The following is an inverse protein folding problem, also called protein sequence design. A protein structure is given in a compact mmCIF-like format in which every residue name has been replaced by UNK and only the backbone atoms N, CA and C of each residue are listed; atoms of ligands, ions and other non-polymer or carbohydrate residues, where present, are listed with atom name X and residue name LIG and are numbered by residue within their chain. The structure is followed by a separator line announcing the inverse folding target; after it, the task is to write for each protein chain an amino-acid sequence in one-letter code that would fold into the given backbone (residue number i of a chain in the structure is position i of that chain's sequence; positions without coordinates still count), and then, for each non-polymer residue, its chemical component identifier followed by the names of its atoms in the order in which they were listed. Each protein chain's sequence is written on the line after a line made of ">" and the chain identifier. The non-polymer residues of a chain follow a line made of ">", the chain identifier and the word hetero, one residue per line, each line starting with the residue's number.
data_IF_523272073657
#
_entry.id   IF_523272073657
#
_cell.length_a   1.000
_cell.length_b   1.000
_cell.length_c   1.000
_cell.angle_alpha   90.00
_cell.angle_beta   90.00
_cell.angle_gamma   90.00
#
_symmetry.space_group_name_H-M   'P 1'
#
loop_
_entity.id
_entity.type
_entity.pdbx_description
1 polymer ?
#
# COMPACT_ATOMS: atom_id res chain seq x y z
N UNK A 1 -32.05 -24.38 2.04
CA UNK A 1 -30.91 -24.97 2.86
C UNK A 1 -30.39 -23.63 3.81
N UNK A 2 -31.05 -22.94 5.16
CA UNK A 2 -31.38 -22.26 6.02
C UNK A 2 -29.78 -22.20 6.67
N UNK A 3 -28.98 -21.08 6.00
CA UNK A 3 -27.54 -20.51 7.03
C UNK A 3 -27.81 -20.74 8.58
N UNK A 4 -27.14 -21.14 9.33
CA UNK A 4 -27.08 -21.34 11.12
C UNK A 4 -26.73 -20.06 11.48
N UNK A 5 -27.99 -19.42 12.22
CA UNK A 5 -28.25 -18.35 12.71
C UNK A 5 -26.86 -17.58 13.61
N UNK A 6 -25.95 -18.81 14.17
CA UNK A 6 -25.03 -18.44 15.04
C UNK A 6 -23.23 -17.93 13.90
N UNK A 7 -23.27 -16.65 13.50
CA UNK A 7 -22.25 -15.85 13.91
C UNK A 7 -21.72 -15.72 14.91
N UNK A 8 -20.33 -16.45 15.29
CA UNK A 8 -19.75 -15.70 16.07
C UNK A 8 -19.77 -13.93 16.70
N UNK A 9 -19.87 -13.94 17.80
CA UNK A 9 -19.78 -12.57 18.14
C UNK A 9 -18.46 -12.45 18.65
N UNK A 10 -17.29 -12.11 17.08
CA UNK A 10 -16.34 -12.15 17.06
C UNK A 10 -15.87 -10.57 17.64
N UNK A 11 -14.89 -10.84 18.64
CA UNK A 11 -14.05 -10.37 18.99
C UNK A 11 -12.94 -10.22 18.26
N UNK A 12 -12.80 -10.32 17.36
CA UNK A 12 -11.43 -10.51 16.23
C UNK A 12 -10.37 -9.73 16.63
N UNK A 13 -9.58 -10.83 17.27
CA UNK A 13 -8.48 -10.32 18.34
C UNK A 13 -7.55 -9.18 16.84
N UNK A 14 -7.17 -7.91 17.38
CA UNK A 14 -6.23 -7.02 16.75
C UNK A 14 -5.52 -7.68 16.02
N UNK A 15 -5.13 -7.87 14.95
CA UNK A 15 -4.28 -7.97 14.04
C UNK A 15 -2.75 -7.48 14.07
N UNK A 16 -1.92 -8.50 14.47
CA UNK A 16 -0.63 -8.65 15.02
C UNK A 16 0.19 -8.71 13.80
N UNK A 17 0.97 -7.64 13.19
CA UNK A 17 1.92 -7.90 12.03
C UNK A 17 3.13 -8.26 12.70
N UNK A 18 3.29 -8.57 13.76
CA UNK A 18 4.90 -9.29 14.26
C UNK A 18 4.36 -10.75 14.55
N UNK A 19 3.39 -11.41 14.08
CA UNK A 19 3.30 -12.74 14.16
C UNK A 19 2.80 -13.21 12.67
N UNK A 20 3.80 -14.01 12.45
CA UNK A 20 4.00 -15.32 11.53
C UNK A 20 2.55 -15.78 11.00
N UNK A 21 1.80 -15.89 11.69
CA UNK A 21 0.52 -16.22 11.28
C UNK A 21 -0.42 -15.19 10.15
N UNK A 22 -0.26 -14.30 11.00
CA UNK A 22 -0.98 -12.98 10.37
C UNK A 22 -0.46 -12.45 9.76
N UNK A 23 0.50 -12.05 9.07
CA UNK A 23 1.63 -12.26 8.43
C UNK A 23 1.29 -13.01 6.72
N UNK A 24 1.24 -14.39 7.50
CA UNK A 24 0.63 -15.16 6.27
C UNK A 24 -0.76 -15.34 5.48
N UNK A 25 -1.46 -14.81 6.66
CA UNK A 25 -2.71 -14.39 6.54
C UNK A 25 -2.96 -13.11 5.37
N UNK A 26 -2.14 -11.62 5.61
CA UNK A 26 -1.87 -11.08 5.07
C UNK A 26 -1.52 -10.86 3.48
N UNK A 27 -0.48 -12.26 3.60
CA UNK A 27 0.19 -12.25 2.40
C UNK A 27 -0.61 -13.45 1.33
N UNK A 28 -1.73 -14.08 2.27
CA UNK A 28 -2.37 -14.99 1.47
C UNK A 28 -3.73 -14.49 0.19
N UNK A 29 -3.99 -12.87 0.67
CA UNK A 29 -5.06 -11.96 -0.05
C UNK A 29 -3.94 -10.48 -0.30
N UNK A 30 -3.41 -10.75 -1.72
CA UNK A 30 -2.54 -9.71 -1.97
C UNK A 30 -3.31 -8.77 -2.52
N UNK A 31 -4.96 -8.60 -2.62
CA UNK A 31 -5.52 -7.68 -3.66
C UNK A 31 -5.02 -6.42 -3.43
N UNK A 32 -4.70 -5.95 -2.38
CA UNK A 32 -3.89 -4.52 -2.33
C UNK A 32 -3.26 -4.21 -3.10
N UNK A 33 -2.17 -4.67 -2.81
CA UNK A 33 -0.94 -4.41 -3.44
C UNK A 33 -0.72 -5.10 -5.17
N UNK A 34 -1.86 -6.28 -5.25
CA UNK A 34 -1.65 -6.16 -6.48
C UNK A 34 -2.26 -5.85 -7.16
N UNK A 35 -2.99 -4.57 -6.88
CA UNK A 35 -3.72 -3.74 -8.11
C UNK A 35 -2.24 -2.69 -8.42
N UNK A 36 -1.91 -1.92 -7.20
CA UNK A 36 -0.95 -1.19 -7.83
C UNK A 36 0.41 -1.90 -8.07
N UNK A 37 0.56 -3.05 -7.33
CA UNK A 37 2.11 -3.90 -8.21
C UNK A 37 1.75 -4.29 -10.13
N UNK A 38 0.52 -4.39 -10.77
CA UNK A 38 0.09 -4.66 -11.48
C UNK A 38 0.56 -3.38 -12.47
N UNK A 39 -0.24 -2.80 -11.98
CA UNK A 39 0.09 -0.93 -12.61
C UNK A 39 1.50 -1.01 -13.42
N UNK A 40 2.29 -0.83 -11.81
CA UNK A 40 3.86 -0.90 -11.83
C UNK A 40 4.47 -1.70 -12.54
N UNK A 41 4.11 -2.97 -12.60
CA UNK A 41 5.00 -3.96 -14.16
C UNK A 41 4.33 -3.58 -15.43
N UNK A 42 3.23 -3.14 -15.45
CA UNK A 42 2.97 -2.82 -16.97
C UNK A 42 3.99 -1.76 -17.42
N UNK A 43 4.74 -1.08 -16.26
CA UNK A 43 5.55 0.26 -17.22
C UNK A 43 7.29 0.13 -16.12
N UNK A 44 7.44 -0.84 -15.88
CA UNK A 44 8.69 -1.14 -15.14
C UNK A 44 9.40 -1.32 -16.39
N UNK A 45 10.67 -0.92 -16.74
CA UNK A 45 11.56 -1.34 -17.89
C UNK A 45 12.09 -2.40 -17.72
N UNK A 46 12.12 -3.16 -18.27
CA UNK A 46 12.83 -4.78 -18.12
C UNK A 46 13.80 -5.06 -18.90
N UNK A 47 15.05 -3.64 -19.19
CA UNK A 47 16.61 -4.11 -19.24
C UNK A 47 17.52 -3.71 -18.37
N UNK A 48 16.77 -3.81 -17.14
CA UNK A 48 17.76 -3.42 -15.49
C UNK A 48 18.16 -5.10 -15.20
N UNK A 49 19.09 -4.75 -15.02
CA UNK A 49 19.98 -6.05 -14.41
C UNK A 49 20.16 -6.13 -12.67
N UNK A 50 20.18 -5.04 -12.35
CA UNK A 50 20.22 -4.38 -11.02
C UNK A 50 19.71 -3.93 -10.36
N UNK A 51 18.11 -4.65 -9.39
CA UNK A 51 17.01 -3.99 -9.20
C UNK A 51 17.02 -3.85 -7.60
N UNK A 52 16.73 -3.27 -6.77
CA UNK A 52 16.36 -3.09 -5.63
C UNK A 52 14.46 -2.73 -5.61
N UNK A 53 14.18 -3.39 -4.71
CA UNK A 53 12.43 -3.24 -4.75
C UNK A 53 12.56 -2.87 -3.19
N UNK A 54 11.99 -1.30 -2.91
CA UNK A 54 12.04 -0.78 -1.55
C UNK A 54 10.88 -0.75 -0.80
N UNK A 55 10.61 -1.80 0.58
CA UNK A 55 9.69 -1.90 1.00
C UNK A 55 9.21 -2.99 0.25
N UNK A 56 9.67 -4.42 0.56
CA UNK A 56 9.81 -5.52 -0.74
C UNK A 56 8.50 -6.21 0.05
N UNK A 57 8.38 -6.49 1.44
CA UNK A 57 7.25 -6.61 2.16
C UNK A 57 7.40 -8.23 2.04
N UNK A 58 6.18 -8.76 1.75
CA UNK A 58 6.60 -10.36 1.96
C UNK A 58 6.66 -10.84 0.25
N UNK A 59 7.42 -10.02 -0.95
CA UNK A 59 7.84 -10.30 -2.10
C UNK A 59 7.56 -9.75 -3.05
N UNK A 60 5.91 -9.53 -2.82
CA UNK A 60 5.66 -8.70 -4.07
C UNK A 60 5.82 -7.07 -4.18
N UNK A 61 6.05 -7.04 -5.42
CA UNK A 61 6.40 -7.66 -6.38
C UNK A 61 7.95 -7.92 -6.53
N UNK A 62 8.90 -8.43 -5.66
CA UNK A 62 10.41 -8.81 -5.95
C UNK A 62 10.26 -9.87 -6.72
N UNK A 63 9.81 -11.09 -6.36
CA UNK A 63 9.92 -12.30 -6.97
C UNK A 63 9.49 -11.85 -8.62
N UNK A 64 8.33 -11.34 -8.91
CA UNK A 64 8.10 -10.96 -10.19
C UNK A 64 8.72 -10.38 -11.08
N UNK A 65 9.36 -9.41 -10.18
CA UNK A 65 10.39 -8.53 -11.04
C UNK A 65 11.87 -9.72 -11.70
N UNK A 66 12.53 -10.53 -10.12
CA UNK A 66 12.78 -11.74 -10.40
C UNK A 66 12.82 -12.54 -11.76
N UNK A 67 11.63 -12.66 -11.61
CA UNK A 67 11.29 -13.83 -13.08
C UNK A 67 11.19 -13.36 -13.99
N UNK A 68 10.51 -12.16 -14.02
CA UNK A 68 9.99 -11.49 -15.62
C UNK A 68 11.60 -10.68 -15.77
N UNK A 69 12.76 -10.13 -15.48
CA UNK A 69 14.04 -9.88 -15.50
C UNK A 69 15.09 -11.27 -16.13
N UNK A 70 14.70 -12.11 -15.41
CA UNK A 70 15.23 -13.56 -15.25
C UNK A 70 16.54 -13.98 -15.21
N UNK A 71 17.70 -14.92 -15.00
CA UNK A 71 18.83 -15.64 -14.34
C UNK A 71 19.45 -14.44 -14.79
N UNK A 72 19.87 -13.27 -15.76
CA UNK A 72 20.44 -12.08 -15.93
C UNK A 72 20.57 -11.19 -14.88
N UNK A 73 19.79 -11.00 -14.37
CA UNK A 73 19.15 -9.82 -13.30
C UNK A 73 19.75 -10.19 -12.30
N UNK A 74 19.62 -9.25 -10.83
CA UNK A 74 19.94 -9.53 -9.52
C UNK A 74 18.88 -8.49 -9.13
N UNK A 75 18.02 -8.83 -8.15
CA UNK A 75 16.74 -8.17 -7.60
C UNK A 75 17.15 -8.39 -6.19
N UNK A 76 17.05 -7.28 -5.35
CA UNK A 76 17.31 -7.26 -3.85
C UNK A 76 16.39 -6.87 -3.25
N UNK A 77 15.37 -7.55 -2.27
CA UNK A 77 13.93 -6.58 -1.69
C UNK A 77 14.73 -6.16 -0.32
N UNK A 78 14.16 -4.66 0.33
CA UNK A 78 14.70 -4.36 1.33
C UNK A 78 13.23 -3.57 2.04
N UNK A 79 13.16 -4.03 3.71
CA UNK A 79 12.21 -3.89 4.43
C UNK A 79 12.76 -3.59 5.50
N UNK A 80 12.30 -2.79 6.40
CA UNK A 80 12.51 -2.94 7.89
C UNK A 80 11.49 -4.25 8.91
N UNK A 81 10.53 -4.34 8.11
CA UNK A 81 9.20 -5.58 8.69
C UNK A 81 9.72 -7.19 8.62
N UNK A 82 11.05 -7.49 9.38
CA UNK A 82 11.42 -8.49 9.96
C UNK A 82 10.54 -9.69 9.64
N UNK A 83 9.41 -9.78 10.11
CA UNK A 83 7.94 -10.67 9.91
C UNK A 83 7.53 -10.93 8.54
N UNK A 84 7.57 -9.80 7.53
CA UNK A 84 7.32 -9.86 6.32
C UNK A 84 8.93 -10.62 5.50
N UNK A 85 9.62 -10.28 5.76
CA UNK A 85 11.07 -10.92 5.26
C UNK A 85 10.87 -12.68 5.23
N UNK A 86 10.51 -12.54 6.86
CA UNK A 86 10.76 -14.46 7.02
C UNK A 86 9.63 -14.79 6.00
N UNK A 87 8.86 -14.35 5.78
CA UNK A 87 7.60 -14.64 4.85
C UNK A 87 8.40 -15.04 3.44
N UNK A 88 8.19 -13.99 3.15
CA UNK A 88 9.44 -13.45 1.30
C UNK A 88 10.20 -14.46 1.26
N UNK A 89 11.08 -14.58 2.84
CA UNK A 89 12.11 -15.83 2.23
C UNK A 89 11.73 -17.60 2.08
N UNK A 90 11.02 -17.69 2.86
CA UNK A 90 9.96 -18.94 2.94
C UNK A 90 9.70 -19.42 1.30
N UNK A 91 9.09 -17.79 0.59
CA UNK A 91 8.24 -18.19 -0.91
C UNK A 91 9.75 -18.09 -1.49
N UNK A 92 10.94 -17.48 -1.36
CA UNK A 92 12.29 -17.75 -2.35
C UNK A 92 12.45 -18.88 -2.24
N UNK A 93 12.70 -19.64 -1.05
CA UNK A 93 13.14 -21.04 -0.80
C UNK A 93 11.76 -22.16 -1.76
N UNK A 94 10.47 -21.83 -1.04
CA UNK A 94 9.58 -22.91 -1.66
C UNK A 94 9.34 -22.87 -3.49
N UNK A 95 9.85 -21.43 -3.98
CA UNK A 95 9.66 -21.15 -5.40
C UNK A 95 11.11 -21.08 -6.52
N UNK A 96 11.90 -21.49 -5.55
CA UNK A 96 13.63 -22.09 -5.60
C UNK A 96 14.08 -20.21 -6.18
N UNK A 97 13.92 -18.94 -6.39
CA UNK A 97 13.59 -17.97 -6.89
C UNK A 97 15.72 -17.56 -6.44
N UNK A 98 16.50 -18.20 -7.51
CA UNK A 98 17.97 -17.73 -7.21
C UNK A 98 18.49 -16.82 -7.29
N UNK A 99 17.69 -15.42 -8.06
CA UNK A 99 18.37 -14.37 -8.16
C UNK A 99 17.54 -13.13 -7.85
N UNK A 100 16.92 -13.87 -6.90
CA UNK A 100 16.81 -13.05 -5.99
C UNK A 100 17.60 -12.46 -4.42
N UNK A 101 17.76 -11.78 -4.18
CA UNK A 101 17.73 -11.73 -2.26
C UNK A 101 17.34 -10.61 -1.17
N UNK A 102 17.31 -11.16 0.41
CA UNK A 102 16.26 -10.37 0.89
C UNK A 102 17.33 -9.46 1.81
N UNK A 103 17.28 -8.42 2.26
CA UNK A 103 17.78 -7.84 3.40
C UNK A 103 16.99 -6.74 3.97
N UNK A 104 16.67 -6.92 5.91
CA UNK A 104 16.59 -6.17 6.29
C UNK A 104 17.22 -5.00 6.54
N UNK A 105 16.43 -3.23 6.36
CA UNK A 105 16.74 -2.15 6.03
C UNK A 105 15.91 -1.16 6.13
N UNK A 106 16.47 -0.04 6.86
CA UNK A 106 15.11 1.19 6.68
C UNK A 106 15.61 1.77 5.15
N UNK A 107 14.72 2.24 4.75
CA UNK A 107 14.44 3.05 3.38
C UNK A 107 15.14 4.29 3.62
N UNK A 108 15.60 4.89 4.67
CA UNK A 108 16.03 6.21 4.73
C UNK A 108 17.70 6.00 4.96
N UNK A 109 18.06 4.93 5.25
CA UNK A 109 19.52 4.40 5.44
C UNK A 109 19.83 2.71 4.89
N UNK A 110 20.21 2.79 3.52
CA UNK A 110 20.32 1.64 2.50
C UNK A 110 21.87 1.04 2.91
N UNK A 111 22.12 -0.12 3.56
CA UNK A 111 23.23 -0.68 3.99
C UNK A 111 24.01 -1.09 2.17
N UNK A 112 23.95 -0.53 1.69
CA UNK A 112 24.68 -0.37 -0.16
C UNK A 112 25.40 0.67 -0.72
N UNK A 113 26.51 0.53 -1.31
CA UNK A 113 27.67 1.93 -1.86
C UNK A 113 26.39 2.43 -2.58
N UNK A 114 27.57 3.64 -2.73
CA UNK A 114 26.37 4.82 -4.60
C UNK A 114 26.52 3.49 -5.48
N UNK A 115 25.68 3.87 -6.42
CA UNK A 115 25.46 3.75 -7.68
C UNK A 115 25.08 2.20 -7.76
N UNK A 116 24.89 1.73 -6.95
CA UNK A 116 24.76 0.08 -6.87
C UNK A 116 23.35 -0.65 -7.80
N UNK A 117 22.72 0.01 -7.93
CA UNK A 117 21.14 -0.18 -8.36
C UNK A 117 20.87 0.24 -10.38
N UNK A 118 20.85 0.00 -10.94
CA UNK A 118 19.96 0.11 -12.31
C UNK A 118 18.10 0.95 -12.06
N UNK A 119 18.04 -0.06 -11.21
CA UNK A 119 16.04 0.32 -11.00
C UNK A 119 16.24 0.46 -9.40
N UNK A 120 15.01 1.16 -8.67
CA UNK A 120 14.61 1.10 -7.72
C UNK A 120 13.00 0.47 -7.97
N UNK A 121 12.26 0.06 -7.31
CA UNK A 121 11.40 -0.10 -7.52
C UNK A 121 10.41 0.24 -6.08
N UNK A 122 9.56 0.60 -6.19
CA UNK A 122 8.55 0.71 -4.62
C UNK A 122 6.94 0.47 -4.75
N UNK A 123 6.04 -0.53 -4.52
CA UNK A 123 4.74 -0.78 -5.28
C UNK A 123 4.34 -0.40 -3.25
N UNK A 124 3.77 1.40 -3.21
CA UNK A 124 2.88 0.99 -2.00
C UNK A 124 3.88 1.81 -0.71
N UNK A 125 5.28 1.53 -1.09
CA UNK A 125 5.99 1.43 0.23
C UNK A 125 6.33 2.78 0.16
N UNK A 126 6.63 3.59 -0.37
CA UNK A 126 6.25 5.05 -0.10
C UNK A 126 5.52 5.79 0.23
N UNK A 127 4.09 5.19 0.97
CA UNK A 127 3.07 5.43 1.62
C UNK A 127 3.27 5.34 3.22
N UNK A 128 4.70 4.37 3.15
CA UNK A 128 5.04 4.33 4.84
C UNK A 128 6.10 4.77 4.82
N UNK A 129 7.06 5.43 4.25
CA UNK A 129 8.16 5.89 4.72
C UNK A 129 7.96 6.78 6.05
N UNK A 130 8.56 6.28 6.93
CA UNK A 130 8.93 7.70 7.96
C UNK A 130 9.46 9.11 7.69
N UNK A 131 10.41 9.25 6.73
CA UNK A 131 11.11 10.18 6.19
C UNK A 131 11.34 9.98 5.09
N UNK A 132 10.19 10.64 4.27
CA UNK A 132 10.07 10.21 2.35
C UNK A 132 11.59 10.96 1.99
N UNK A 133 11.69 12.22 2.61
CA UNK A 133 13.04 12.83 1.96
C UNK A 133 14.10 12.42 1.83
N UNK A 134 14.47 11.79 3.27
CA UNK A 134 15.66 10.83 3.03
C UNK A 134 15.40 9.68 2.16
N UNK A 135 14.20 8.78 2.40
CA UNK A 135 14.11 7.80 1.71
C UNK A 135 14.23 8.20 0.24
N UNK A 136 14.03 9.09 -0.46
CA UNK A 136 13.96 9.38 -2.21
C UNK A 136 15.61 9.93 -2.05
N UNK A 137 16.10 10.39 -1.14
CA UNK A 137 17.84 10.81 -1.56
C UNK A 137 18.28 9.26 -1.37
N UNK A 138 18.46 8.71 -0.23
CA UNK A 138 18.66 7.19 0.02
C UNK A 138 19.06 6.45 -2.20
N UNK A 139 17.00 6.69 -2.46
CA UNK A 139 16.80 6.15 -3.73
C UNK A 139 17.94 6.76 -4.39
N UNK A 140 17.97 8.33 -4.55
CA UNK A 140 19.07 8.32 -5.46
C UNK A 140 20.50 8.37 -5.37
N UNK A 141 20.59 8.00 -3.96
CA UNK A 141 22.31 7.52 -3.93
C UNK A 141 22.78 6.17 -4.37
N UNK A 142 21.74 5.67 -4.42
CA UNK A 142 22.39 4.32 -4.54
C UNK A 142 21.90 4.08 -6.12
N UNK A 143 21.31 4.80 -6.88
CA UNK A 143 21.05 4.20 -8.29
C UNK A 143 22.21 4.78 -9.07
N UNK A 144 22.61 4.31 -10.07
CA UNK A 144 23.52 4.95 -10.92
C UNK A 144 22.92 6.23 -11.52
N UNK A 145 23.87 6.57 -12.45
CA UNK A 145 23.68 7.70 -12.97
C UNK A 145 22.92 7.43 -14.28
N UNK A 146 21.82 8.11 -14.28
CA UNK A 146 20.79 7.64 -15.36
C UNK A 146 19.65 6.45 -15.06
N UNK A 147 19.63 6.32 -13.45
CA UNK A 147 19.21 4.55 -12.98
C UNK A 147 17.66 5.09 -13.19
N UNK A 148 16.88 4.31 -12.80
CA UNK A 148 15.52 4.56 -13.15
C UNK A 148 14.76 4.20 -11.09
N UNK A 149 13.80 5.36 -11.14
CA UNK A 149 12.73 5.28 -9.96
C UNK A 149 11.48 4.57 -10.31
N UNK A 150 10.79 3.61 -10.31
CA UNK A 150 9.49 3.36 -10.36
C UNK A 150 8.49 3.22 -9.39
N UNK A 151 7.88 4.12 -8.51
CA UNK A 151 7.36 3.93 -7.38
C UNK A 151 5.49 3.77 -8.03
N UNK A 152 4.71 2.92 -6.96
CA UNK A 152 3.15 3.31 -7.03
C UNK A 152 2.97 3.87 -6.20
N UNK A 153 1.63 3.95 -5.75
CA UNK A 153 0.79 5.12 -4.82
C UNK A 153 -0.57 4.57 -5.05
N UNK A 154 -1.57 5.02 -3.81
CA UNK A 154 -2.49 5.14 -3.94
C UNK A 154 -3.20 7.16 -3.67
N UNK A 155 -3.99 7.40 -4.26
CA UNK A 155 -3.89 9.18 -4.46
C UNK A 155 -4.93 9.58 -3.26
N UNK A 156 -4.92 10.94 -3.28
CA UNK A 156 -6.03 11.35 -2.66
C UNK A 156 -7.57 11.13 -3.39
N UNK A 157 -8.82 10.98 -2.83
CA UNK A 157 -9.53 10.49 -3.48
C UNK A 157 -9.93 9.11 -2.94
N UNK A 158 -8.76 8.63 -2.71
CA UNK A 158 -9.71 6.62 -2.16
C UNK A 158 -10.39 6.96 -1.51
N UNK A 159 -11.24 6.26 -1.34
CA UNK A 159 -12.58 5.84 -0.93
C UNK A 159 -13.48 7.28 -0.62
N UNK A 160 -13.55 7.78 -1.55
CA UNK A 160 -14.33 9.18 -1.19
C UNK A 160 -15.74 9.15 -1.07
N UNK A 161 -16.56 7.85 -1.53
CA UNK A 161 -18.13 8.05 -0.88
C UNK A 161 -18.33 7.25 0.16
N UNK A 162 -17.02 6.67 1.00
CA UNK A 162 -16.81 6.32 2.52
C UNK A 162 -16.24 7.79 3.20
N UNK A 163 -15.66 8.31 2.89
CA UNK A 163 -15.21 9.19 3.61
C UNK A 163 -16.11 10.85 3.82
N UNK A 164 -17.35 10.67 2.82
CA UNK A 164 -18.06 11.61 2.21
C UNK A 164 -19.19 10.88 3.79
N UNK A 165 -19.44 9.64 3.66
CA UNK A 165 -20.56 9.01 4.50
C UNK A 165 -19.78 9.31 6.11
N UNK A 166 -18.84 8.76 6.37
CA UNK A 166 -18.35 9.25 7.26
C UNK A 166 -18.10 10.34 8.38
N UNK A 167 -17.90 11.25 7.21
CA UNK A 167 -17.73 12.87 7.59
C UNK A 167 -19.34 13.07 8.04
N UNK A 168 -20.65 12.61 7.10
CA UNK A 168 -21.94 13.23 7.65
C UNK A 168 -22.10 12.07 9.26
N UNK A 169 -21.54 10.86 9.36
CA UNK A 169 -21.70 10.33 10.69
C UNK A 169 -21.25 11.21 11.67
N UNK A 170 -19.86 11.70 11.42
CA UNK A 170 -19.03 12.79 12.43
C UNK A 170 -20.10 13.81 12.63
N UNK A 171 -20.36 15.02 12.13
CA UNK A 171 -20.85 15.82 11.85
C UNK A 171 -22.40 15.67 12.71
N UNK A 172 -23.43 14.95 12.49
CA UNK A 172 -24.74 13.93 13.36
C UNK A 172 -24.01 14.48 14.83
N UNK A 173 -23.21 13.71 15.19
CA UNK A 173 -22.37 13.75 16.58
C UNK A 173 -21.75 15.02 17.12
N UNK A 174 -21.82 16.35 16.06
CA UNK A 174 -21.54 17.74 16.57
C UNK A 174 -19.91 17.47 17.04
N UNK A 175 -19.22 16.31 16.91
CA UNK A 175 -17.51 16.28 17.31
C UNK A 175 -17.11 16.65 16.26
N UNK A 176 -16.64 18.31 16.01
CA UNK A 176 -15.29 19.24 15.68
C UNK A 176 -14.25 18.33 15.38
N UNK A 177 -13.66 17.46 16.97
CA UNK A 177 -12.39 16.73 16.83
C UNK A 177 -12.60 15.55 15.96
N UNK A 178 -13.34 15.34 16.09
CA UNK A 178 -13.34 13.68 14.70
C UNK A 178 -13.31 14.30 13.88
N UNK A 179 -14.00 15.49 13.36
CA UNK A 179 -14.44 15.55 11.80
C UNK A 179 -12.56 16.07 11.40
N UNK A 180 -12.24 16.71 12.56
CA UNK A 180 -10.81 17.42 12.21
C UNK A 180 -10.02 16.51 11.58
N UNK A 181 -9.80 14.95 12.78
CA UNK A 181 -8.81 13.57 12.48
C UNK A 181 -9.37 13.21 11.14
N UNK A 182 -10.58 13.30 10.54
CA UNK A 182 -11.29 12.57 9.71
C UNK A 182 -10.32 13.04 8.29
N UNK A 183 -10.46 14.84 8.37
CA UNK A 183 -9.91 15.62 7.44
C UNK A 183 -8.41 15.55 7.28
N UNK A 184 -7.66 15.49 8.25
CA UNK A 184 -6.23 14.76 8.25
C UNK A 184 -5.94 13.60 7.94
N UNK A 185 -6.56 12.57 8.07
CA UNK A 185 -6.41 11.36 7.92
C UNK A 185 -6.62 11.11 6.02
N UNK A 186 -7.60 11.85 5.57
CA UNK A 186 -8.15 12.13 4.05
C UNK A 186 -6.50 12.78 3.05
N UNK A 187 -6.66 13.85 3.98
CA UNK A 187 -5.15 14.55 3.54
C UNK A 187 -4.30 14.14 3.21
N UNK A 188 -3.70 13.55 4.26
CA UNK A 188 -2.11 12.78 4.50
C UNK A 188 -1.91 11.73 3.11
N UNK A 189 -2.89 11.72 2.41
CA UNK A 189 -2.63 10.79 0.65
C UNK A 189 -2.26 11.58 0.10
N UNK A 190 -1.16 10.68 -0.97
CA UNK A 190 -0.41 11.62 -1.84
C UNK A 190 -0.86 11.82 -2.83
N UNK A 191 -0.35 13.04 -3.52
CA UNK A 191 -0.84 14.07 -4.90
C UNK A 191 0.10 13.75 -5.32
N UNK A 192 -0.46 13.81 -6.98
CA UNK A 192 0.65 13.82 -7.87
C UNK A 192 1.82 14.66 -8.25
N UNK A 193 1.16 15.83 -7.93
CA UNK A 193 1.93 17.30 -8.02
C UNK A 193 3.02 16.89 -6.53
N UNK A 194 2.76 17.11 -5.49
CA UNK A 194 3.44 16.78 -4.05
C UNK A 194 4.29 15.62 -4.09
N UNK A 195 3.98 14.17 -5.27
CA UNK A 195 4.95 13.35 -5.08
C UNK A 195 6.05 13.65 -6.05
N UNK A 196 5.73 14.47 -7.32
CA UNK A 196 6.82 14.85 -8.64
C UNK A 196 7.82 16.11 -7.91
N UNK A 197 7.37 16.83 -6.86
CA UNK A 197 7.41 17.80 -6.71
C UNK A 197 8.70 17.23 -5.53
N UNK A 198 8.33 16.23 -4.75
CA UNK A 198 9.10 15.56 -3.54
C UNK A 198 10.49 14.86 -4.49
N UNK A 199 10.31 14.36 -5.10
CA UNK A 199 11.50 13.48 -6.42
C UNK A 199 12.22 14.56 -7.03
N UNK A 200 11.63 15.94 -7.61
CA UNK A 200 12.30 16.74 -8.15
C UNK A 200 13.77 17.48 -6.89
N UNK A 201 12.70 17.74 -5.99
CA UNK A 201 13.84 18.45 -5.04
C UNK A 201 15.19 17.18 -4.35
N UNK A 202 15.03 16.35 -5.28
CA UNK A 202 15.82 14.75 -4.94
C UNK A 202 16.75 14.89 -6.49
N UNK A 203 16.95 15.90 -6.92
CA UNK A 203 17.29 15.78 -8.37
C UNK A 203 16.87 14.29 -9.15
N UNK A 204 15.33 14.12 -8.99
CA UNK A 204 14.96 13.19 -10.00
C UNK A 204 14.35 13.64 -11.32
N UNK A 205 14.63 13.69 -12.17
CA UNK A 205 13.54 14.13 -13.65
C UNK A 205 12.62 12.67 -13.62
N UNK A 206 11.27 13.74 -13.42
CA UNK A 206 10.24 12.60 -13.59
C UNK A 206 9.54 12.48 -15.50
N UNK A 207 10.00 10.95 -15.42
CA UNK A 207 9.46 10.78 -16.98
C UNK A 207 8.24 10.40 -17.24
N UNK A 208 7.50 10.21 -16.72
CA UNK A 208 5.99 9.69 -17.19
C UNK A 208 5.10 9.44 -15.51
N UNK A 209 3.78 9.64 -15.28
CA UNK A 209 2.97 9.25 -15.08
C UNK A 209 2.26 8.12 -15.15
N UNK A 210 1.45 7.43 -15.03
CA UNK A 210 0.16 6.48 -14.91
C UNK A 210 -0.57 6.20 -14.24
N UNK A 211 -2.13 6.51 -14.91
CA UNK A 211 -2.56 6.92 -13.10
C UNK A 211 -3.79 5.58 -13.51
N UNK A 212 -4.32 4.70 -12.30
CA UNK A 212 -5.91 4.12 -13.15
C UNK A 212 -6.61 4.26 -11.66
N UNK A 213 -7.85 4.39 -12.30
CA UNK A 213 -8.80 4.06 -10.72
C UNK A 213 -10.00 2.70 -10.88
N UNK A 214 -9.22 1.76 -9.56
CA UNK A 214 -9.88 0.73 -9.47
C UNK A 214 -10.92 0.75 -8.09
N UNK A 215 -11.64 0.12 -9.24
CA UNK A 215 -13.58 0.08 -8.07
C UNK A 215 -13.41 -1.08 -7.21
N UNK A 216 -13.39 -0.89 -5.90
CA UNK A 216 -13.81 -1.94 -5.23
C UNK A 216 -15.31 -2.26 -5.00
N UNK A 217 -15.92 -3.12 -5.28
CA UNK A 217 -17.50 -3.20 -5.26
C UNK A 217 -17.33 -4.37 -4.20
N UNK A 218 -18.66 -3.84 -3.00
CA UNK A 218 -19.44 -4.61 -2.05
C UNK A 218 -20.53 -4.51 -2.39
N UNK A 219 -21.44 -5.46 -1.90
CA UNK A 219 -22.64 -5.65 -1.82
C UNK A 219 -23.66 -4.66 -1.18
N UNK A 220 -22.87 -4.15 -0.09
CA UNK A 220 -23.21 -3.22 1.00
C UNK A 220 -22.21 -2.54 1.83
N UNK A 221 -22.43 -1.37 2.38
CA UNK A 221 -21.69 -1.06 3.77
C UNK A 221 -21.45 -2.09 4.85
N UNK A 222 -22.27 -3.60 5.19
CA UNK A 222 -22.31 -4.64 6.19
C UNK A 222 -20.74 -5.02 5.45
N UNK A 223 -21.23 -5.40 4.27
CA UNK A 223 -19.64 -6.47 3.42
C UNK A 223 -18.53 -5.60 3.75
N UNK A 224 -18.24 -4.15 3.41
CA UNK A 224 -17.12 -3.62 3.25
C UNK A 224 -16.83 -3.58 5.14
N UNK A 225 -17.27 -3.33 5.66
CA UNK A 225 -16.50 -3.19 7.08
C UNK A 225 -16.36 -4.85 7.64
N UNK A 226 -16.87 -6.11 7.11
CA UNK A 226 -16.48 -7.07 7.58
C UNK A 226 -15.51 -7.64 6.22
N UNK A 227 -15.12 -6.42 5.36
CA UNK A 227 -13.92 -7.30 4.50
C UNK A 227 -12.62 -7.30 5.49
N UNK A 228 -11.84 -8.31 5.41
CA UNK A 228 -10.36 -8.88 6.15
C UNK A 228 -9.29 -7.44 5.82
N UNK A 229 -9.18 -7.23 4.75
CA UNK A 229 -8.31 -6.45 4.21
C UNK A 229 -8.72 -4.90 4.91
N UNK A 230 -10.02 -4.72 4.73
CA UNK A 230 -10.91 -3.56 5.27
C UNK A 230 -9.90 -3.25 6.88
N UNK A 231 -10.55 -4.49 7.27
CA UNK A 231 -10.19 -4.84 8.77
C UNK A 231 -9.06 -4.23 9.49
N UNK A 232 -8.30 -5.37 8.72
CA UNK A 232 -6.91 -4.90 8.84
C UNK A 232 -6.05 -3.31 8.53
N UNK A 233 -5.96 -2.78 7.54
CA UNK A 233 -5.63 -1.58 6.87
C UNK A 233 -5.89 -0.33 7.12
N UNK A 234 -7.63 -0.17 7.73
CA UNK A 234 -8.02 0.67 7.85
C UNK A 234 -8.63 0.78 8.71
N UNK A 235 -9.41 0.15 9.30
CA UNK A 235 -10.48 -0.06 10.29
C UNK A 235 -9.43 0.72 11.53
N UNK A 236 -8.39 0.19 11.86
CA UNK A 236 -7.69 0.65 13.36
C UNK A 236 -7.70 2.31 13.56
N UNK A 237 -6.87 3.14 12.06
CA UNK A 237 -7.07 4.20 12.00
C UNK A 237 -8.53 4.69 11.81
N UNK A 238 -9.47 4.02 11.61
CA UNK A 238 -11.01 4.91 11.45
C UNK A 238 -11.52 4.76 12.90
N UNK A 239 -10.87 3.84 13.63
CA UNK A 239 -11.21 3.84 15.36
C UNK A 239 -10.40 5.10 16.27
N UNK A 240 -9.18 5.10 15.60
CA UNK A 240 -8.46 6.57 16.22
C UNK A 240 -9.03 7.82 15.45
N UNK A 241 -9.55 7.73 14.16
CA UNK A 241 -10.50 9.12 14.05
C UNK A 241 -12.02 9.11 14.55
N UNK A 242 -12.84 8.18 14.96
CA UNK A 242 -13.82 8.17 15.69
C UNK A 242 -13.42 8.33 17.36
N UNK A 243 -12.12 7.72 17.99
CA UNK A 243 -12.34 8.27 19.08
C UNK A 243 -13.13 7.25 20.08
N UNK A 244 -13.24 7.09 21.64
CA UNK A 244 -14.37 6.90 22.05
C UNK A 244 -15.50 5.90 22.16
N UNK A 245 -16.00 6.64 20.97
CA UNK A 245 -17.39 6.45 20.18
C UNK A 245 -17.29 5.26 18.98
N UNK A 246 -16.12 4.72 18.86
CA UNK A 246 -15.96 3.98 17.99
C UNK A 246 -16.55 2.91 17.02
N UNK A 247 -16.99 2.17 18.47
CA UNK A 247 -18.19 1.04 17.22
C UNK A 247 -19.43 1.69 16.92
N UNK A 248 -20.07 2.63 17.97
CA UNK A 248 -21.16 2.96 17.36
C UNK A 248 -21.02 4.00 16.60
N UNK A 249 -19.72 4.81 16.23
CA UNK A 249 -19.83 5.47 14.54
C UNK A 249 -19.44 4.69 13.70
N UNK A 250 -18.67 3.43 14.12
CA UNK A 250 -18.00 2.65 12.44
C UNK A 250 -19.73 1.97 12.03
N UNK A 251 -20.31 1.23 13.13
CA UNK A 251 -21.72 0.71 12.84
C UNK A 251 -22.57 2.21 12.35
N UNK A 252 -23.11 2.76 12.49
CA UNK A 252 -23.29 4.33 11.54
C UNK A 252 -22.81 4.64 10.42
N UNK A 253 -21.33 4.41 10.37
CA UNK A 253 -21.33 4.44 8.91
C UNK A 253 -21.52 3.57 7.98
N UNK A 254 -21.24 1.83 8.74
CA UNK A 254 -22.11 0.60 8.23
C UNK A 254 -23.21 0.86 7.21
N UNK A 255 -24.41 1.44 8.14
CA UNK A 255 -25.51 1.82 7.55
C UNK A 255 -25.61 2.83 6.85
N UNK A 256 -24.72 3.88 6.77
CA UNK A 256 -24.75 5.03 6.05
C UNK A 256 -24.33 4.82 4.35
N UNK A 257 -23.59 3.43 4.65
CA UNK A 257 -23.05 3.21 3.28
C UNK A 257 -24.14 2.03 2.47
N UNK A 258 -24.79 1.47 3.77
CA UNK A 258 -26.03 0.50 3.39
C UNK A 258 -27.34 1.24 2.47
N UNK A 259 -27.31 2.23 2.97
CA UNK A 259 -28.00 2.98 2.48
C UNK A 259 -27.82 3.99 1.06
N UNK A 260 -26.05 4.11 0.64
CA UNK A 260 -25.69 4.43 -0.39
C UNK A 260 -25.79 3.36 -1.37
N UNK A 261 -26.03 1.95 -1.11
CA UNK A 261 -25.67 1.28 -2.10
C UNK A 261 -27.25 1.06 -2.70
N UNK A 262 -26.93 0.98 -4.42
CA UNK A 262 -27.28 1.07 -4.87
C UNK A 262 -27.98 -0.70 -5.59
N UNK A 263 -28.77 -0.85 -6.69
CA UNK A 263 -28.98 -2.13 -6.70
C UNK A 263 -27.93 -2.94 -7.82
N UNK A 264 -26.66 -2.34 -7.76
CA UNK A 264 -25.80 -2.80 -8.26
C UNK A 264 -24.48 -2.93 -7.23
N UNK A 265 -24.72 -2.66 -6.14
CA UNK A 265 -24.01 -2.67 -4.92
C UNK A 265 -23.41 -1.15 -4.46
N UNK A 266 -22.18 -1.10 -3.75
CA UNK A 266 -21.27 -0.20 -3.30
C UNK A 266 -20.32 -0.47 -4.53
N UNK A 267 -19.82 0.77 -4.79
CA UNK A 267 -18.32 0.86 -5.25
C UNK A 267 -17.17 1.74 -4.79
N UNK A 268 -16.16 1.31 -3.84
CA UNK A 268 -15.18 2.58 -3.41
C UNK A 268 -13.95 2.46 -4.24
N UNK A 269 -13.86 3.45 -5.11
CA UNK A 269 -12.29 3.72 -5.69
C UNK A 269 -11.18 4.30 -5.33
N UNK A 270 -10.29 3.21 -5.97
CA UNK A 270 -9.05 3.49 -5.44
C UNK A 270 -8.72 4.04 -6.80
N UNK A 271 -8.10 5.35 -6.70
CA UNK A 271 -7.30 5.84 -7.18
C UNK A 271 -5.72 5.64 -7.38
N UNK A 272 -5.01 5.49 -8.32
CA UNK A 272 -3.00 4.47 -8.53
C UNK A 272 -3.11 5.19 -9.40
N UNK A 273 -1.71 5.80 -8.73
CA UNK A 273 -0.63 6.01 -9.52
C UNK A 273 0.69 5.71 -9.42
N UNK A 274 1.75 5.47 -11.10
CA UNK A 274 3.21 5.11 -10.96
C UNK A 274 3.19 6.56 -11.57
N UNK A 275 4.92 6.74 -11.20
CA UNK A 275 5.56 7.39 -11.28
C UNK A 275 6.77 7.07 -11.44
N UNK A 276 7.35 6.96 -12.67
CA UNK A 276 8.98 6.90 -13.24
C UNK A 276 9.76 7.89 -13.12
N UNK A 277 10.40 8.14 -12.53
CA UNK A 277 11.66 9.44 -12.41
C UNK A 277 13.15 8.53 -12.71
N UNK A 278 13.80 9.53 -13.47
CA UNK A 278 14.99 9.41 -13.74
C UNK A 278 16.04 10.19 -12.98
N UNK A 279 17.43 9.43 -12.21
CA UNK A 279 18.36 9.76 -12.03
C UNK A 279 19.59 11.10 -12.86
N UNK A 280 19.08 12.29 -12.42
CA UNK A 280 19.79 13.05 -12.86
C UNK A 280 21.48 13.13 -12.96
#
# INVERSE_FOLDING_TARGET
>A
MSYPADMPTDETPAFDLTRDEHVALYDELPLWSALAGQLLLEHVPLDARRVLDLGCGTGFPLFELAERLGPGARVVGMDPWATALRRASAKRAAWHVANAALVRADGARLPVRDGAFDLVVSNLGVNNFAEPAAAFSECRRVLAPGGRLALSTNLVGQFAVLYAAFERVLASAADAGALARLHAHVAHRATLAGLSGALERQDFEVMGVRERTVPWRFANGAAVMSHHFIRLGFVPAWREVAGDHADTRLAALAAELDAAAGPSGLSLEVPLAVVIARRS
#
